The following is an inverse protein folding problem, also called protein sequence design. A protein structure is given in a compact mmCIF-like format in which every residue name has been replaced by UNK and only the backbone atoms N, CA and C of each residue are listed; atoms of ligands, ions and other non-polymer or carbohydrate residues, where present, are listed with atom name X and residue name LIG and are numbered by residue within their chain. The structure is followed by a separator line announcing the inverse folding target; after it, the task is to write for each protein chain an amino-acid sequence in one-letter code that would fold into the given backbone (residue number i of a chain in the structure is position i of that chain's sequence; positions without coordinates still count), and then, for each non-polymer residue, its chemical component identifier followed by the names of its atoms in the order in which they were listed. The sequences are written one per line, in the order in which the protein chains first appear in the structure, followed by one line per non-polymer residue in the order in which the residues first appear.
data_IF_317534070900
#
_entry.id   IF_317534070900
#
_cell.length_a   1.000
_cell.length_b   1.000
_cell.length_c   1.000
_cell.angle_alpha   90.00
_cell.angle_beta   90.00
_cell.angle_gamma   90.00
#
_symmetry.space_group_name_H-M   'P 1'
#
loop_
_entity.id
_entity.type
_entity.pdbx_description
1 polymer ?
#
# COMPACT_ATOMS: atom_id res chain seq x y z
N UNK A 1 29.86 22.29 -5.52
CA UNK A 1 28.70 22.82 -6.29
C UNK A 1 28.34 23.18 -4.97
N UNK A 2 28.10 24.94 -4.30
CA UNK A 2 27.16 25.47 -3.55
C UNK A 2 25.45 25.17 -3.70
N UNK A 3 24.70 24.33 -3.33
CA UNK A 3 23.47 24.01 -3.54
C UNK A 3 22.77 25.56 -4.14
N UNK A 4 22.58 25.80 -5.04
CA UNK A 4 21.57 26.73 -4.81
C UNK A 4 19.96 27.20 -3.85
N UNK A 5 19.62 28.06 -3.68
CA UNK A 5 18.45 28.17 -2.11
C UNK A 5 17.46 27.38 -2.96
N UNK A 6 17.02 26.40 -2.62
CA UNK A 6 15.81 26.37 -2.91
C UNK A 6 14.69 27.10 -2.73
N UNK A 7 13.99 27.06 -3.95
CA UNK A 7 13.19 28.51 -4.18
C UNK A 7 11.64 27.86 -3.60
N UNK A 8 11.12 26.62 -4.05
CA UNK A 8 10.07 26.10 -3.57
C UNK A 8 9.76 25.34 -2.04
N UNK A 9 9.19 25.31 -1.47
CA UNK A 9 9.08 23.76 -0.16
C UNK A 9 8.72 22.94 -1.50
N UNK A 10 8.92 21.63 -0.60
CA UNK A 10 8.37 20.70 -1.27
C UNK A 10 6.97 20.72 -1.48
N UNK A 11 5.78 20.85 -0.87
CA UNK A 11 4.88 20.97 -0.97
C UNK A 11 4.15 21.91 -2.22
N UNK A 12 5.02 23.31 -2.60
CA UNK A 12 4.61 23.97 -3.71
C UNK A 12 5.71 23.20 -5.30
N UNK A 13 6.76 22.58 -5.15
CA UNK A 13 7.24 22.02 -6.18
C UNK A 13 5.98 20.83 -6.33
N UNK A 14 6.02 19.86 -5.43
CA UNK A 14 4.74 18.46 -6.43
C UNK A 14 3.93 19.66 -6.32
N UNK A 15 2.71 20.63 -6.05
CA UNK A 15 1.93 21.54 -6.20
C UNK A 15 1.58 22.04 -7.71
N UNK A 16 2.78 22.48 -7.92
CA UNK A 16 3.36 23.16 -9.12
C UNK A 16 3.50 22.19 -10.06
N UNK A 17 4.07 21.17 -10.20
CA UNK A 17 4.59 20.00 -10.96
C UNK A 17 2.78 19.39 -11.67
N UNK A 18 2.19 19.46 -10.64
CA UNK A 18 0.59 18.74 -10.81
C UNK A 18 -0.25 19.96 -11.45
N UNK A 19 0.54 21.16 -11.25
CA UNK A 19 -0.30 22.03 -12.44
C UNK A 19 0.30 22.49 -13.46
N UNK A 20 1.35 21.40 -13.86
CA UNK A 20 2.35 21.64 -15.24
C UNK A 20 2.87 22.92 -15.25
N UNK A 21 3.41 23.45 -14.63
CA UNK A 21 4.46 24.48 -14.09
C UNK A 21 5.52 23.62 -13.82
N UNK A 22 6.72 24.21 -14.79
CA UNK A 22 7.85 23.65 -13.81
C UNK A 22 8.61 24.29 -12.80
N UNK A 23 8.58 23.04 -11.83
CA UNK A 23 9.03 23.29 -10.61
C UNK A 23 11.12 23.71 -10.36
N UNK A 24 11.48 24.13 -9.48
CA UNK A 24 12.94 24.58 -9.38
C UNK A 24 13.63 23.35 -9.35
N UNK A 25 13.10 22.19 -9.24
CA UNK A 25 13.84 20.50 -9.89
C UNK A 25 12.40 19.77 -9.63
N UNK A 26 13.04 18.40 -10.06
CA UNK A 26 11.97 17.06 -10.19
C UNK A 26 11.54 17.16 -8.44
N UNK A 27 10.27 17.00 -8.43
CA UNK A 27 9.93 16.47 -7.27
C UNK A 27 10.06 14.93 -7.24
N UNK A 28 10.84 14.41 -5.80
CA UNK A 28 11.28 13.27 -5.50
C UNK A 28 10.65 12.27 -4.73
N UNK A 29 10.09 11.34 -4.66
CA UNK A 29 9.14 10.28 -4.04
C UNK A 29 9.93 9.21 -3.64
N UNK A 30 9.93 8.88 -2.56
CA UNK A 30 10.26 7.46 -1.56
C UNK A 30 9.61 7.26 -0.66
N UNK A 31 8.79 6.19 -0.67
CA UNK A 31 7.87 5.97 0.16
C UNK A 31 6.31 6.53 0.91
N UNK A 32 6.43 7.71 -0.52
CA UNK A 32 5.27 8.24 -0.74
C UNK A 32 3.40 7.32 -0.90
N UNK A 33 4.04 5.96 -1.75
CA UNK A 33 3.05 5.24 -1.45
C UNK A 33 3.94 3.52 -1.42
N UNK A 34 3.20 2.61 -1.73
CA UNK A 34 4.17 1.16 -1.84
C UNK A 34 4.26 0.92 -2.72
N UNK A 35 3.89 1.44 -4.36
CA UNK A 35 4.68 1.43 -5.77
C UNK A 35 6.28 2.44 -5.68
N UNK A 36 6.41 3.47 -4.44
CA UNK A 36 7.66 4.07 -4.47
C UNK A 36 8.74 3.76 -3.18
N UNK A 37 7.72 2.69 -2.71
CA UNK A 37 8.79 2.18 -1.33
C UNK A 37 9.60 1.25 -1.77
N UNK A 38 10.87 1.11 -0.32
CA UNK A 38 11.76 0.22 -0.92
C UNK A 38 11.68 -0.86 0.61
N UNK A 39 12.23 -1.75 -0.18
CA UNK A 39 12.19 -3.61 0.58
C UNK A 39 13.26 -2.97 2.10
N UNK A 40 12.70 -3.37 3.05
CA UNK A 40 13.58 -3.58 4.10
C UNK A 40 14.86 -3.87 4.63
N UNK A 41 15.30 -4.74 3.84
CA UNK A 41 16.47 -5.02 3.34
C UNK A 41 17.66 -4.22 2.59
N UNK A 42 17.08 -3.51 1.30
CA UNK A 42 17.59 -2.75 1.31
C UNK A 42 17.63 -1.13 1.67
N UNK A 43 16.95 -1.06 2.53
CA UNK A 43 16.85 0.35 2.89
C UNK A 43 17.49 0.11 4.31
N UNK A 44 18.34 -1.09 4.86
CA UNK A 44 19.04 -1.11 6.03
C UNK A 44 20.07 -0.56 5.77
N UNK A 45 20.74 -1.28 4.34
CA UNK A 45 21.79 -0.76 3.63
C UNK A 45 21.83 0.78 3.07
N UNK A 46 20.73 1.26 2.62
CA UNK A 46 20.94 2.50 2.41
C UNK A 46 20.73 3.38 3.70
N UNK A 47 20.92 3.03 4.71
CA UNK A 47 21.14 4.18 6.02
C UNK A 47 22.38 3.40 6.35
N UNK A 48 22.98 2.70 6.64
CA UNK A 48 24.47 2.19 6.47
C UNK A 48 25.13 2.92 5.60
N UNK A 49 25.02 3.33 4.10
CA UNK A 49 25.57 3.99 3.46
C UNK A 49 25.18 5.38 3.56
N UNK A 50 24.20 5.97 4.31
CA UNK A 50 24.47 7.29 4.43
C UNK A 50 24.99 7.46 5.93
N UNK A 51 25.48 6.71 6.55
CA UNK A 51 26.03 7.11 8.20
C UNK A 51 25.25 6.93 9.35
N UNK A 52 23.56 7.03 8.57
CA UNK A 52 22.74 6.51 9.96
C UNK A 52 23.05 5.77 10.61
N UNK A 53 22.10 6.04 11.92
CA UNK A 53 22.52 4.71 13.32
C UNK A 53 21.49 3.13 12.70
N UNK A 54 22.05 2.38 13.32
CA UNK A 54 21.70 1.35 12.69
C UNK A 54 20.41 1.24 13.70
N UNK A 55 18.83 0.69 13.16
CA UNK A 55 17.72 0.48 13.44
C UNK A 55 17.30 -0.70 13.09
N UNK A 56 16.03 -0.96 13.93
CA UNK A 56 14.97 -2.10 12.90
C UNK A 56 13.78 -1.45 12.31
N UNK A 57 13.57 -1.84 10.97
CA UNK A 57 12.91 -0.61 10.41
C UNK A 57 11.73 -1.12 10.47
N UNK A 58 10.69 -0.29 10.65
CA UNK A 58 8.97 -0.43 10.77
C UNK A 58 8.46 -0.28 9.16
N UNK A 59 7.82 -1.05 9.22
CA UNK A 59 7.17 -2.24 7.93
C UNK A 59 5.87 -1.03 7.88
N UNK A 60 5.73 -0.67 6.26
CA UNK A 60 4.79 0.22 6.01
C UNK A 60 3.69 -1.13 5.16
N UNK A 61 4.18 -1.61 4.28
CA UNK A 61 3.42 -2.48 3.96
C UNK A 61 4.10 -3.98 4.21
N UNK A 62 3.46 -5.10 4.61
CA UNK A 62 3.94 -6.07 5.02
C UNK A 62 3.81 -7.39 3.97
N UNK A 63 3.01 -7.19 2.85
CA UNK A 63 2.69 -8.45 1.44
C UNK A 63 4.13 -7.48 0.71
N UNK A 64 4.95 -6.70 0.40
CA UNK A 64 5.89 -6.62 0.03
C UNK A 64 7.54 -6.17 1.19
N UNK A 65 7.27 -6.09 2.29
CA UNK A 65 8.00 -6.42 3.04
C UNK A 65 8.62 -4.46 3.22
N UNK A 66 7.82 -3.64 2.66
CA UNK A 66 8.83 -2.59 2.39
C UNK A 66 8.89 -1.44 3.57
N UNK A 67 9.95 -1.01 3.82
CA UNK A 67 10.42 0.33 4.95
C UNK A 67 8.89 1.29 5.02
N UNK A 68 9.22 1.72 6.04
CA UNK A 68 8.73 3.08 6.24
C UNK A 68 9.65 3.77 6.38
N UNK A 69 10.05 5.05 5.60
CA UNK A 69 10.65 5.75 5.14
C UNK A 69 10.90 6.70 6.61
N UNK A 70 11.73 6.97 7.13
CA UNK A 70 12.23 8.06 8.41
C UNK A 70 12.35 9.04 8.41
N UNK A 71 12.23 9.98 9.14
CA UNK A 71 12.75 11.73 8.76
C UNK A 71 13.87 11.95 8.33
N UNK A 72 14.78 11.14 8.88
CA UNK A 72 16.19 11.44 9.08
C UNK A 72 16.78 10.88 7.26
N UNK A 73 16.19 10.03 6.83
CA UNK A 73 16.52 9.56 5.37
C UNK A 73 15.72 10.34 4.82
N UNK A 74 14.47 11.03 4.60
CA UNK A 74 13.89 11.63 4.07
C UNK A 74 14.13 12.86 4.16
N UNK A 75 14.94 13.18 5.11
CA UNK A 75 15.68 14.82 4.83
C UNK A 75 17.06 15.03 4.29
N UNK A 76 17.49 14.07 4.46
CA UNK A 76 19.18 13.45 3.97
C UNK A 76 18.72 13.72 2.44
N UNK A 77 18.03 12.60 1.70
CA UNK A 77 17.54 12.31 0.24
C UNK A 77 16.43 14.08 -0.19
N UNK A 78 16.42 14.43 0.37
CA UNK A 78 15.41 15.79 -0.04
C UNK A 78 14.06 15.59 -0.13
N UNK A 79 13.29 14.45 0.17
CA UNK A 79 11.78 13.52 -0.44
C UNK A 79 11.05 14.57 -0.07
N UNK A 80 10.20 14.88 -1.31
CA UNK A 80 9.02 15.84 -1.03
C UNK A 80 7.68 15.14 -1.01
N UNK A 81 7.73 13.95 -0.54
CA UNK A 81 6.78 13.44 -0.76
C UNK A 81 6.43 12.02 0.66
N UNK A 82 5.52 12.09 1.60
CA UNK A 82 5.07 11.68 2.50
C UNK A 82 3.79 11.06 2.31
N UNK A 83 4.09 9.46 2.98
CA UNK A 83 2.51 8.63 3.43
C UNK A 83 1.78 9.40 4.55
N UNK A 84 0.64 9.38 4.06
CA UNK A 84 -0.37 9.00 5.40
C UNK A 84 -1.84 8.01 4.82
N UNK A 85 -1.06 6.46 5.42
CA UNK A 85 -1.79 5.65 5.18
C UNK A 85 -3.22 5.83 5.74
N UNK A 86 -4.61 4.67 5.17
CA UNK A 86 -5.19 4.81 6.02
C UNK A 86 -4.96 4.43 7.74
N UNK A 87 -5.62 4.53 8.23
CA UNK A 87 -5.82 3.40 9.34
C UNK A 87 -6.32 2.09 9.67
N UNK A 88 -5.83 1.09 10.75
CA UNK A 88 -7.30 -0.18 10.56
C UNK A 88 -8.23 -0.26 10.65
N UNK A 89 -8.97 -0.94 10.18
CA UNK A 89 -10.71 -0.64 10.40
C UNK A 89 -10.91 -1.22 11.82
N UNK A 90 -11.71 -0.77 12.52
CA UNK A 90 -12.35 -0.99 13.39
C UNK A 90 -12.77 -2.63 13.52
N UNK A 91 -13.38 -2.99 12.24
CA UNK A 91 -13.88 -4.19 12.28
C UNK A 91 -13.23 -4.80 10.99
N UNK A 92 -11.94 -5.32 11.54
CA UNK A 92 -11.03 -5.98 10.61
C UNK A 92 -11.76 -7.25 9.38
N UNK A 93 -12.95 -7.34 9.60
CA UNK A 93 -13.34 -8.58 8.29
C UNK A 93 -12.58 -9.64 8.97
N UNK A 94 -12.21 -10.32 7.19
CA UNK A 94 -11.18 -11.64 7.50
C UNK A 94 -10.14 -11.53 7.69
N UNK A 95 -9.24 -10.36 8.62
CA UNK A 95 -8.17 -10.23 8.50
C UNK A 95 -7.62 -11.37 9.75
N UNK A 96 -6.42 -11.82 9.11
CA UNK A 96 -5.33 -12.59 10.68
C UNK A 96 -4.07 -11.69 10.40
N UNK A 97 -3.52 -11.97 11.80
CA UNK A 97 -2.10 -11.14 11.82
C UNK A 97 -1.12 -12.02 11.01
N UNK A 98 0.02 -11.80 11.44
CA UNK A 98 1.17 -12.70 10.64
C UNK A 98 1.31 -13.71 11.66
N UNK A 99 1.45 -15.00 11.16
CA UNK A 99 1.93 -15.93 12.06
C UNK A 99 2.66 -17.01 11.39
N UNK A 100 3.69 -17.60 12.34
CA UNK A 100 4.41 -18.67 11.93
C UNK A 100 3.89 -19.93 11.56
N UNK A 101 3.90 -20.37 10.06
CA UNK A 101 3.44 -21.61 10.20
C UNK A 101 5.09 -22.79 9.59
N UNK A 102 5.70 -23.57 10.42
CA UNK A 102 6.50 -23.99 9.99
C UNK A 102 7.05 -23.28 9.53
N UNK A 103 8.39 -23.94 8.20
CA UNK A 103 8.70 -22.87 7.40
C UNK A 103 8.40 -22.31 7.00
N UNK A 104 7.12 -21.24 7.14
CA UNK A 104 6.48 -19.91 6.50
C UNK A 104 5.86 -19.24 7.67
N UNK A 105 5.91 -17.42 7.07
CA UNK A 105 5.17 -16.75 7.62
C UNK A 105 3.68 -16.78 7.09
N UNK A 106 3.10 -16.57 7.73
CA UNK A 106 1.56 -16.45 6.70
C UNK A 106 0.12 -15.68 7.38
N UNK A 107 -0.41 -15.07 6.49
CA UNK A 107 -1.33 -14.29 7.07
C UNK A 107 -2.71 -14.11 6.12
N UNK A 108 -3.88 -13.75 6.56
CA UNK A 108 -4.84 -13.60 5.72
C UNK A 108 -4.95 -11.57 5.55
N UNK A 109 -5.39 -11.10 4.66
CA UNK A 109 -6.03 -9.91 4.51
C UNK A 109 -7.41 -9.37 4.89
N UNK A 110 -7.62 -8.46 4.76
CA UNK A 110 -9.09 -8.33 5.36
C UNK A 110 -9.84 -8.32 4.06
N UNK A 111 -8.81 -8.97 2.47
CA UNK A 111 -9.94 -9.55 1.32
C UNK A 111 -10.19 -11.17 1.36
N UNK A 112 -9.58 -11.45 2.52
CA UNK A 112 -9.53 -13.14 2.95
C UNK A 112 -8.78 -13.56 1.86
N UNK A 113 -7.91 -13.24 1.39
CA UNK A 113 -6.48 -13.40 0.97
C UNK A 113 -5.93 -14.28 1.53
N UNK A 114 -5.06 -15.12 1.33
CA UNK A 114 -3.94 -15.91 2.33
C UNK A 114 -2.65 -15.42 1.67
N UNK A 115 -1.81 -15.39 2.19
CA UNK A 115 -0.29 -14.96 2.07
C UNK A 115 0.28 -15.70 2.85
N UNK A 116 1.90 -16.29 2.26
CA UNK A 116 2.97 -16.87 2.68
C UNK A 116 4.23 -16.26 2.14
N UNK A 117 5.00 -16.52 3.43
CA UNK A 117 6.48 -16.21 3.04
C UNK A 117 7.63 -16.88 3.50
N UNK A 118 8.55 -17.72 3.38
CA UNK A 118 9.61 -18.50 3.82
C UNK A 118 10.33 -17.81 4.99
N UNK A 119 10.47 -18.15 5.80
CA UNK A 119 10.97 -17.86 7.30
C UNK A 119 12.24 -17.54 7.04
N UNK A 120 12.87 -18.33 6.03
CA UNK A 120 14.47 -18.18 5.24
C UNK A 120 14.48 -17.68 4.11
N UNK A 121 15.05 -16.19 4.24
CA UNK A 121 15.60 -16.22 2.44
C UNK A 121 13.81 -15.21 1.97
N UNK A 122 12.93 -15.14 3.12
CA UNK A 122 11.87 -14.61 2.65
C UNK A 122 11.72 -12.97 2.43
N UNK A 123 11.51 -12.33 1.21
CA UNK A 123 11.78 -11.15 0.46
C UNK A 123 10.54 -10.37 0.91
N UNK A 124 9.47 -11.44 0.15
CA UNK A 124 8.22 -10.59 0.28
C UNK A 124 7.02 -11.88 0.50
N UNK A 125 5.36 -11.61 0.71
CA UNK A 125 4.76 -13.02 1.27
C UNK A 125 4.32 -12.99 -0.61
N UNK A 126 3.50 -14.23 -1.14
CA UNK A 126 3.03 -14.85 -2.13
C UNK A 126 1.68 -14.81 -1.98
N UNK A 127 0.81 -14.88 -2.79
CA UNK A 127 -0.57 -15.37 -2.32
C UNK A 127 -0.63 -17.18 -2.55
N UNK A 128 -1.14 -17.58 -1.47
CA UNK A 128 -1.39 -18.75 -2.07
C UNK A 128 -2.80 -19.25 -2.00
N UNK A 129 -3.84 -18.50 -1.45
CA UNK A 129 -5.35 -19.09 -1.26
C UNK A 129 -6.01 -17.54 -1.71
N UNK A 130 -7.03 -18.03 -3.08
CA UNK A 130 -7.76 -16.87 -3.58
C UNK A 130 -9.23 -17.42 -2.36
N UNK A 131 -9.77 -16.18 -2.07
CA UNK A 131 -11.09 -16.26 -1.10
C UNK A 131 -12.31 -16.65 -2.33
N UNK A 132 -12.53 -16.02 -3.33
CA UNK A 132 -13.33 -16.82 -4.49
C UNK A 132 -12.91 -17.72 -5.20
N UNK A 133 -11.89 -18.76 -5.70
CA UNK A 133 -11.98 -19.19 -6.36
C UNK A 133 -12.74 -20.63 -6.30
N UNK A 134 -13.69 -21.19 -5.67
CA UNK A 134 -14.91 -21.91 -5.89
C UNK A 134 -15.98 -20.92 -5.86
N UNK A 135 -16.21 -19.78 -5.79
CA UNK A 135 -17.69 -18.87 -6.02
C UNK A 135 -17.98 -18.88 -7.62
N UNK A 136 -18.80 -19.37 -7.87
CA UNK A 136 -19.59 -19.24 -9.59
C UNK A 136 -20.57 -18.74 -9.79
N UNK A 137 -21.81 -18.24 -8.90
CA UNK A 137 -22.53 -17.56 -8.57
C UNK A 137 -22.76 -16.04 -7.96
N UNK A 138 -23.53 -15.37 -8.36
CA UNK A 138 -23.61 -14.02 -7.59
C UNK A 138 -24.27 -14.30 -6.29
N UNK A 139 -24.64 -15.23 -6.04
CA UNK A 139 -25.35 -15.31 -4.35
C UNK A 139 -23.70 -15.80 -3.54
N UNK A 140 -22.73 -16.32 -4.45
CA UNK A 140 -21.43 -17.11 -3.41
C UNK A 140 -20.75 -15.17 -3.15
N UNK A 141 -21.18 -14.27 -4.13
CA UNK A 141 -20.69 -12.65 -4.19
C UNK A 141 -21.29 -12.14 -3.06
N UNK A 142 -22.81 -12.17 -2.78
CA UNK A 142 -23.70 -11.71 -2.16
C UNK A 142 -23.34 -12.47 -0.63
N UNK A 143 -23.11 -13.61 -0.43
CA UNK A 143 -22.92 -14.07 0.71
C UNK A 143 -21.40 -14.06 1.23
N UNK A 144 -20.40 -13.38 -0.02
CA UNK A 144 -19.13 -13.08 1.05
C UNK A 144 -18.81 -11.75 1.13
N UNK A 145 -18.15 -11.63 2.58
CA UNK A 145 -17.82 -10.65 3.68
C UNK A 145 -16.64 -9.89 2.97
N UNK A 146 -17.25 -8.62 2.10
CA UNK A 146 -16.35 -7.72 1.51
C UNK A 146 -15.77 -6.72 2.80
N UNK A 147 -14.74 -6.21 2.46
CA UNK A 147 -14.34 -4.87 3.21
C UNK A 147 -15.39 -3.85 3.19
N UNK A 148 -15.44 -3.24 4.14
CA UNK A 148 -16.11 -2.09 4.34
C UNK A 148 -15.49 -0.60 4.07
N UNK A 149 -15.12 0.11 2.93
CA UNK A 149 -14.93 1.13 2.60
C UNK A 149 -15.13 2.13 3.68
N UNK A 150 -16.14 2.13 4.43
CA UNK A 150 -16.94 3.44 5.45
C UNK A 150 -16.43 3.33 7.00
N UNK A 151 -15.76 2.37 7.13
CA UNK A 151 -15.41 1.85 8.66
C UNK A 151 -14.30 3.46 9.09
N UNK A 152 -15.23 3.72 10.13
CA UNK A 152 -14.54 5.00 10.88
C UNK A 152 -13.12 4.79 11.49
N UNK A 153 -12.72 3.59 11.71
CA UNK A 153 -11.53 3.24 11.81
C UNK A 153 -10.48 3.66 10.97
N UNK A 154 -10.39 3.65 9.63
CA UNK A 154 -9.59 3.55 8.74
C UNK A 154 -9.34 5.40 8.30
N UNK A 155 -10.37 6.09 8.88
CA UNK A 155 -10.00 7.80 8.83
C UNK A 155 -9.90 8.54 10.12
N UNK A 156 -9.52 7.41 11.56
CA UNK A 156 -9.55 8.16 12.50
C UNK A 156 -8.29 8.64 12.70
N UNK A 157 -7.00 9.17 12.25
CA UNK A 157 -5.96 10.03 12.47
C UNK A 157 -5.19 10.87 11.09
N UNK A 158 -6.08 9.90 9.91
CA UNK A 158 -5.09 10.52 8.81
C UNK A 158 -5.88 12.51 8.64
N UNK A 159 -6.61 13.33 9.02
CA UNK A 159 -6.67 14.61 9.05
C UNK A 159 -5.49 14.86 9.70
N UNK A 160 -5.55 14.66 11.35
CA UNK A 160 -4.11 14.82 11.92
C UNK A 160 -2.58 14.53 11.70
N UNK A 161 -2.27 13.35 10.80
CA UNK A 161 -1.25 13.09 10.46
C UNK A 161 -1.25 14.17 9.09
N UNK A 162 -1.98 14.02 8.08
CA UNK A 162 -1.61 15.13 6.69
C UNK A 162 -1.86 16.72 7.12
N UNK A 163 -2.15 16.93 8.38
CA UNK A 163 -2.03 18.75 8.74
C UNK A 163 -0.89 18.66 9.54
N UNK A 164 -0.13 18.05 9.41
CA UNK A 164 1.29 17.64 10.42
C UNK A 164 2.27 17.89 9.37
N UNK A 165 2.03 16.75 8.22
CA UNK A 165 3.03 17.15 6.93
C UNK A 165 2.65 18.10 6.05
N UNK A 166 1.44 18.92 6.09
CA UNK A 166 1.20 19.83 4.66
C UNK A 166 1.34 21.46 5.63
N UNK A 167 1.33 21.14 7.04
CA UNK A 167 1.32 22.93 7.49
C UNK A 167 2.43 23.07 8.19
N UNK A 168 3.20 21.69 8.71
CA UNK A 168 4.49 21.88 9.70
C UNK A 168 5.76 21.72 8.45
N UNK A 169 5.70 20.24 8.42
CA UNK A 169 7.12 19.90 7.29
C UNK A 169 6.93 20.69 6.47
N UNK A 170 5.45 20.99 5.60
CA UNK A 170 5.90 21.86 4.10
C UNK A 170 6.27 20.55 3.20
N UNK A 171 5.76 19.45 3.65
CA UNK A 171 5.83 18.04 2.25
C UNK A 171 4.07 18.05 1.53
N UNK A 172 4.44 17.81 0.76
CA UNK A 172 3.47 17.00 -0.39
C UNK A 172 2.83 15.44 0.89
N UNK A 173 1.30 15.79 1.01
CA UNK A 173 1.24 14.58 1.40
C UNK A 173 0.23 13.15 0.27
N UNK A 174 0.88 11.89 0.56
CA UNK A 174 -0.14 11.30 -0.69
C UNK A 174 -0.75 10.19 0.50
N UNK A 175 -2.23 10.08 0.58
CA UNK A 175 -3.54 9.32 1.18
C UNK A 175 -3.39 8.11 -0.08
N UNK A 176 -3.02 7.05 0.13
CA UNK A 176 -2.71 5.82 -0.71
C UNK A 176 -3.36 4.69 0.29
N UNK A 177 -3.93 3.49 -0.26
CA UNK A 177 -4.17 2.71 0.51
C UNK A 177 -3.13 1.52 -0.29
N UNK A 178 -3.95 0.66 -0.95
CA UNK A 178 -3.54 -0.28 -1.65
C UNK A 178 -2.83 -0.30 -3.02
N UNK A 179 -1.52 -0.70 -3.42
CA UNK A 179 -1.15 -0.35 -5.16
C UNK A 179 -2.20 -1.05 -5.90
N UNK A 180 -3.18 -2.24 -5.56
CA UNK A 180 -3.85 -3.14 -6.17
C UNK A 180 -5.28 -2.46 -6.87
N UNK A 181 -5.83 -2.13 -8.00
CA UNK A 181 -6.84 -1.46 -8.61
C UNK A 181 -7.89 -2.27 -8.42
N UNK A 182 -9.03 -2.47 -8.78
CA UNK A 182 -10.16 -3.14 -9.07
C UNK A 182 -9.90 -4.25 -10.01
N UNK A 183 -9.06 -4.14 -11.23
CA UNK A 183 -8.62 -5.50 -11.91
C UNK A 183 -7.61 -6.23 -11.24
N UNK A 184 -6.94 -6.14 -10.55
CA UNK A 184 -5.82 -6.79 -9.91
C UNK A 184 -6.69 -7.29 -8.38
N UNK A 185 -7.47 -6.51 -7.70
CA UNK A 185 -8.18 -7.41 -6.53
C UNK A 185 -9.14 -8.64 -6.93
N UNK A 186 -9.65 -8.15 -8.18
CA UNK A 186 -10.32 -9.50 -9.00
C UNK A 186 -9.78 -10.39 -9.15
N UNK A 187 -8.43 -10.56 -9.90
CA UNK A 187 -7.42 -11.57 -10.04
C UNK A 187 -7.20 -12.60 -8.38
N UNK A 188 -6.74 -11.17 -8.08
CA UNK A 188 -6.42 -11.40 -6.68
C UNK A 188 -7.34 -12.28 -5.56
N UNK A 189 -8.74 -11.89 -5.57
CA UNK A 189 -9.99 -12.77 -4.69
C UNK A 189 -10.39 -13.63 -5.62
N UNK A 190 -10.30 -14.14 -6.89
CA UNK A 190 -10.70 -15.20 -7.83
C UNK A 190 -10.03 -15.99 -8.10
N UNK A 191 -8.75 -15.57 -8.09
CA UNK A 191 -7.37 -16.37 -8.47
C UNK A 191 -7.52 -16.33 -9.93
N UNK A 192 -6.41 -16.13 -10.80
CA UNK A 192 -5.57 -15.70 -11.99
C UNK A 192 -6.36 -16.43 -13.56
N UNK A 193 -6.42 -17.92 -13.50
CA UNK A 193 -6.93 -18.35 -14.07
C UNK A 193 -8.24 -18.64 -14.30
N UNK A 194 -9.08 -18.60 -12.87
CA UNK A 194 -10.60 -18.65 -12.71
C UNK A 194 -10.63 -17.43 -13.41
N UNK A 195 -10.03 -16.08 -13.19
CA UNK A 195 -11.10 -14.78 -13.62
C UNK A 195 -10.99 -14.95 -15.04
N UNK A 196 -9.86 -15.17 -15.59
CA UNK A 196 -9.22 -15.04 -16.88
C UNK A 196 -10.66 -15.96 -17.63
N UNK A 197 -10.93 -17.40 -17.15
CA UNK A 197 -12.05 -17.81 -17.37
C UNK A 197 -13.45 -17.43 -17.95
N UNK A 198 -13.84 -16.46 -16.50
CA UNK A 198 -15.17 -16.32 -16.19
C UNK A 198 -15.14 -14.98 -16.91
N UNK A 199 -14.19 -14.28 -17.22
CA UNK A 199 -14.64 -12.68 -18.46
C UNK A 199 -14.96 -13.41 -19.48
N UNK A 200 -14.69 -14.39 -20.17
CA UNK A 200 -14.82 -15.17 -22.01
C UNK A 200 -16.25 -15.53 -21.27
N UNK A 201 -16.84 -16.80 -20.00
CA UNK A 201 -17.56 -17.65 -20.07
C UNK A 201 -19.05 -17.30 -19.20
N UNK A 202 -18.63 -16.39 -18.43
CA UNK A 202 -19.24 -16.13 -16.98
C UNK A 202 -19.25 -14.56 -17.14
N UNK A 203 -19.44 -13.44 -17.87
CA UNK A 203 -19.85 -12.33 -17.76
C UNK A 203 -19.93 -11.83 -17.02
N UNK A 204 -21.16 -11.61 -16.55
CA UNK A 204 -22.34 -11.48 -15.63
C UNK A 204 -21.89 -11.42 -14.02
N UNK A 205 -20.57 -12.49 -13.86
CA UNK A 205 -19.84 -12.85 -12.80
C UNK A 205 -19.20 -12.11 -12.49
N UNK A 206 -18.12 -12.36 -13.48
CA UNK A 206 -16.65 -11.19 -13.54
C UNK A 206 -17.33 -9.70 -13.46
N UNK A 207 -18.50 -9.11 -13.99
CA UNK A 207 -18.65 -8.00 -14.06
C UNK A 207 -19.46 -7.47 -12.54
N UNK A 208 -20.30 -8.77 -12.04
CA UNK A 208 -20.24 -8.41 -10.45
C UNK A 208 -19.37 -8.39 -9.51
N UNK A 209 -18.04 -9.45 -9.55
CA UNK A 209 -17.10 -9.26 -9.10
C UNK A 209 -16.32 -7.69 -8.87
N UNK A 210 -16.26 -7.13 -10.06
CA UNK A 210 -15.52 -5.88 -9.71
C UNK A 210 -16.22 -4.73 -9.62
N UNK A 211 -17.87 -4.39 -9.76
CA UNK A 211 -18.52 -3.49 -9.46
C UNK A 211 -18.62 -3.81 -7.64
N UNK A 212 -18.79 -5.29 -7.18
CA UNK A 212 -18.33 -5.42 -5.62
C UNK A 212 -17.36 -4.87 -5.14
N UNK A 213 -15.91 -5.34 -5.59
CA UNK A 213 -14.51 -4.79 -5.47
C UNK A 213 -14.96 -3.23 -5.50
N UNK A 214 -15.18 -2.73 -6.79
CA UNK A 214 -15.55 -0.92 -6.74
C UNK A 214 -16.24 -0.51 -5.54
N UNK A 215 -17.18 -1.00 -5.21
CA UNK A 215 -17.67 -0.82 -3.71
C UNK A 215 -17.49 -0.76 -2.30
N UNK A 216 -16.20 -1.64 -2.08
CA UNK A 216 -15.28 -2.02 -1.46
C UNK A 216 -14.31 -1.68 -1.57
N UNK A 217 -13.76 -0.75 -2.41
CA UNK A 217 -12.78 0.51 -2.35
C UNK A 217 -13.30 2.13 -1.55
N UNK A 218 -12.78 2.01 -0.66
CA UNK A 218 -12.89 3.82 0.21
C UNK A 218 -12.42 4.34 -0.65
#
# INVERSE_FOLDING_TARGET
MNPQPQKYSSYERVFSTLHHKEPDRIPFDLGGTEVTGMNIHLYKKLRDSLGLPKIEPKISDVKQQLARIDEDVQEILEVDVCNVPTDPPLNPGLEKPVTREGRYYTRTDEWGIQWSMPVENGHYFDMVKHPLSNAHTIADLEAFRWPDPTDEGRFATIRERNDKIILRDKKASVIARDCAGIWEMALWTNGFEKFFMDMISEKEYAHAVMRKITKSYP
#
